data_IF_376294467256
#
_entry.id   IF_376294467256
#
_cell.length_a   1.000
_cell.length_b   1.000
_cell.length_c   1.000
_cell.angle_alpha   90.00
_cell.angle_beta   90.00
_cell.angle_gamma   90.00
#
_symmetry.space_group_name_H-M   'P 1'
#
loop_
_entity.id
_entity.type
_entity.pdbx_description
1 polymer ?
#
# COMPACT_ATOMS: atom_id res chain seq x y z
N UNK A 1 -29.62 31.66 2.91
CA UNK A 1 -28.05 30.75 2.02
C UNK A 1 -28.16 29.15 2.64
N UNK A 2 -28.13 28.80 1.23
CA UNK A 2 -28.47 27.42 0.89
C UNK A 2 -26.98 26.97 1.57
N UNK A 3 -26.86 26.41 2.42
CA UNK A 3 -25.05 25.68 2.67
C UNK A 3 -25.42 24.32 2.65
N UNK A 4 -25.40 24.45 0.79
CA UNK A 4 -24.97 23.05 -0.07
C UNK A 4 -23.96 22.36 0.70
N UNK A 5 -24.32 21.25 1.34
CA UNK A 5 -23.04 20.10 1.74
C UNK A 5 -22.35 19.50 0.43
N UNK A 6 -21.25 20.47 0.47
CA UNK A 6 -20.17 20.28 -0.33
C UNK A 6 -20.05 18.13 -0.37
N UNK A 7 -20.39 17.63 -1.20
CA UNK A 7 -19.59 16.49 -1.49
C UNK A 7 -18.39 16.02 -1.38
N UNK A 8 -18.41 15.05 -0.71
CA UNK A 8 -16.80 14.59 -0.08
C UNK A 8 -16.87 12.96 -0.45
N UNK A 9 -15.58 13.02 -0.36
CA UNK A 9 -15.50 11.64 -0.59
C UNK A 9 -14.06 10.93 -0.18
N UNK A 10 -13.37 9.79 0.24
CA UNK A 10 -12.49 9.87 1.08
C UNK A 10 -11.42 8.88 0.55
N UNK A 11 -10.10 8.97 0.66
CA UNK A 11 -9.38 8.81 -0.64
C UNK A 11 -8.83 7.32 -0.42
N UNK A 12 -9.21 6.31 -0.84
CA UNK A 12 -8.95 4.94 -0.54
C UNK A 12 -7.27 4.25 -1.24
N UNK A 13 -6.80 5.14 -2.06
CA UNK A 13 -5.62 4.57 -3.08
C UNK A 13 -4.73 6.18 -3.59
N UNK A 14 -3.84 6.37 -3.71
CA UNK A 14 -3.27 7.65 -3.91
C UNK A 14 -2.82 7.54 -5.35
N UNK A 15 -2.62 5.90 -6.04
CA UNK A 15 -2.31 5.57 -7.37
C UNK A 15 -1.21 6.11 -7.39
N UNK A 16 -0.96 6.94 -8.59
CA UNK A 16 -0.05 7.43 -9.35
C UNK A 16 0.19 8.97 -8.74
N UNK A 17 -0.82 9.25 -7.77
CA UNK A 17 -0.71 10.46 -7.56
C UNK A 17 -0.36 10.98 -5.98
N UNK A 18 0.80 10.20 -5.77
CA UNK A 18 1.09 10.17 -4.27
C UNK A 18 1.57 11.94 -3.84
N UNK A 19 1.78 12.52 -4.84
CA UNK A 19 2.04 13.96 -4.44
C UNK A 19 0.99 15.23 -4.24
N UNK A 20 -0.09 14.26 -4.19
CA UNK A 20 -1.47 14.82 -4.31
C UNK A 20 -2.79 14.65 -3.71
N UNK A 21 -2.60 12.98 -3.25
CA UNK A 21 -3.71 12.56 -2.51
C UNK A 21 -3.12 11.68 -1.79
N UNK A 22 -3.13 11.40 -0.40
CA UNK A 22 -3.09 11.22 0.86
C UNK A 22 -4.34 10.10 1.15
N UNK A 23 -4.01 8.98 1.49
CA UNK A 23 -4.82 7.76 1.92
C UNK A 23 -5.58 8.09 2.82
N UNK A 24 -7.04 7.34 3.47
CA UNK A 24 -7.80 7.98 4.39
C UNK A 24 -8.31 9.43 4.58
N UNK A 25 -7.16 10.20 3.40
CA UNK A 25 -7.83 12.08 3.76
C UNK A 25 -9.10 12.18 2.44
N UNK A 26 -9.49 13.10 3.48
CA UNK A 26 -11.27 12.85 2.88
C UNK A 26 -11.18 14.44 1.94
N UNK A 27 -11.75 14.14 0.72
CA UNK A 27 -11.63 15.64 -0.33
C UNK A 27 -12.99 15.79 -0.69
N UNK A 28 -13.10 17.76 -0.86
CA UNK A 28 -14.23 18.11 -0.90
C UNK A 28 -14.10 17.77 -2.69
N UNK A 29 -15.31 17.36 -3.52
CA UNK A 29 -15.53 17.15 -4.54
C UNK A 29 -15.99 18.76 -5.08
N UNK A 30 -15.17 19.25 -6.09
CA UNK A 30 -15.52 20.63 -6.66
C UNK A 30 -16.25 20.40 -8.29
N UNK A 31 -16.30 18.98 -8.80
CA UNK A 31 -16.63 18.63 -10.41
C UNK A 31 -16.97 17.37 -9.78
N UNK A 32 -18.11 17.06 -10.66
CA UNK A 32 -18.47 15.14 -10.80
C UNK A 32 -18.55 14.94 -12.35
N UNK A 33 -17.88 14.34 -12.75
CA UNK A 33 -17.72 13.96 -14.58
C UNK A 33 -18.64 11.82 -14.14
N UNK A 34 -19.55 11.88 -14.57
CA UNK A 34 -20.38 10.77 -14.34
C UNK A 34 -20.21 9.95 -15.56
N UNK A 35 -19.96 10.49 -16.63
CA UNK A 35 -19.67 9.82 -17.78
C UNK A 35 -18.51 9.52 -17.99
N UNK A 36 -17.53 10.45 -17.30
CA UNK A 36 -15.97 9.94 -17.38
C UNK A 36 -15.04 9.51 -16.78
N UNK A 37 -16.17 8.93 -15.16
CA UNK A 37 -15.64 8.46 -13.91
C UNK A 37 -14.52 9.11 -13.88
N UNK A 38 -15.23 10.55 -13.57
CA UNK A 38 -13.84 11.23 -12.86
C UNK A 38 -14.38 12.21 -11.62
N UNK A 39 -13.71 12.99 -10.79
CA UNK A 39 -13.66 14.00 -10.03
C UNK A 39 -12.60 14.75 -10.16
N UNK A 40 -13.37 16.03 -10.02
CA UNK A 40 -12.19 17.33 -10.24
C UNK A 40 -11.78 17.37 -8.12
N UNK A 41 -11.09 17.09 -7.62
CA UNK A 41 -10.40 17.78 -6.56
C UNK A 41 -9.47 18.44 -6.23
N UNK A 42 -9.02 19.22 -5.12
CA UNK A 42 -8.40 20.34 -5.12
C UNK A 42 -7.60 19.22 -4.22
N UNK A 43 -6.04 18.58 -4.39
CA UNK A 43 -5.12 17.76 -3.68
C UNK A 43 -4.55 18.89 -2.78
N UNK A 44 -3.75 17.73 -1.93
CA UNK A 44 -2.87 18.34 -0.65
C UNK A 44 -1.86 19.14 -0.95
N UNK A 45 -0.93 19.32 -2.50
CA UNK A 45 -0.09 20.23 -3.56
C UNK A 45 -1.06 21.77 -3.55
N UNK A 46 -2.71 21.82 -3.24
CA UNK A 46 -3.25 23.14 -3.18
C UNK A 46 -3.62 23.28 -4.76
N UNK A 47 -3.91 22.05 -5.89
CA UNK A 47 -3.42 22.37 -6.86
C UNK A 47 -4.79 21.61 -7.27
N UNK A 48 -5.71 22.26 -8.22
CA UNK A 48 -7.22 21.31 -8.90
C UNK A 48 -6.73 20.49 -9.75
N UNK A 49 -7.15 19.43 -10.16
CA UNK A 49 -7.07 18.61 -11.04
C UNK A 49 -8.25 17.39 -10.51
N UNK A 50 -7.77 16.87 -12.39
CA UNK A 50 -9.11 15.08 -12.14
C UNK A 50 -8.72 14.05 -11.93
N UNK A 51 -9.22 13.29 -11.21
CA UNK A 51 -8.45 12.11 -10.55
C UNK A 51 -10.03 10.99 -10.85
N UNK A 52 -9.48 9.65 -11.40
CA UNK A 52 -10.45 8.35 -11.84
C UNK A 52 -11.21 8.48 -9.88
N UNK A 53 -12.59 7.75 -10.31
CA UNK A 53 -12.80 7.70 -9.81
C UNK A 53 -12.96 6.57 -8.55
N UNK A 54 -12.24 5.68 -9.39
CA UNK A 54 -11.79 4.34 -8.63
C UNK A 54 -10.87 4.27 -7.15
N UNK A 55 -9.70 5.60 -6.93
CA UNK A 55 -9.02 6.05 -6.18
C UNK A 55 -9.91 6.29 -4.83
N UNK A 56 -11.06 6.42 -5.14
CA UNK A 56 -11.71 7.18 -4.02
C UNK A 56 -13.23 6.32 -3.48
N UNK A 57 -13.14 6.47 -1.79
CA UNK A 57 -14.71 5.88 -2.01
C UNK A 57 -15.41 6.71 -1.47
N UNK A 58 -16.76 6.55 -1.23
CA UNK A 58 -17.95 7.53 -0.50
C UNK A 58 -17.10 8.04 1.29
N UNK A 59 -17.53 9.66 0.84
CA UNK A 59 -17.35 9.47 2.73
C UNK A 59 -17.88 8.96 3.73
N UNK A 60 -17.02 8.74 5.18
CA UNK A 60 -17.56 8.31 5.91
C UNK A 60 -17.33 6.62 5.97
N UNK A 61 -17.38 6.06 4.52
CA UNK A 61 -16.57 4.86 4.46
C UNK A 61 -15.05 4.44 5.00
N UNK A 62 -15.05 3.23 5.63
CA UNK A 62 -13.52 2.46 6.72
C UNK A 62 -12.65 2.76 5.63
N UNK A 63 -11.59 2.90 5.69
CA UNK A 63 -10.50 2.57 4.89
C UNK A 63 -9.43 2.11 5.74
N UNK A 64 -8.99 0.41 5.78
CA UNK A 64 -7.97 0.22 6.61
C UNK A 64 -6.55 0.56 6.20
N UNK A 65 -5.62 0.89 7.35
CA UNK A 65 -4.01 1.38 7.11
C UNK A 65 -3.20 0.70 8.01
N UNK A 66 -2.11 0.86 7.19
CA UNK A 66 -1.17 -0.03 8.18
C UNK A 66 -0.95 0.79 9.73
N UNK A 67 -0.81 0.20 10.67
CA UNK A 67 -0.41 0.95 12.08
C UNK A 67 0.58 0.92 12.43
N UNK A 68 1.40 -0.64 12.63
CA UNK A 68 2.79 -0.65 13.01
C UNK A 68 3.03 -1.90 11.95
N UNK A 69 4.38 -2.34 12.57
CA UNK A 69 4.78 -3.88 11.56
C UNK A 69 6.27 -4.27 12.93
N UNK A 70 6.60 -5.17 12.58
CA UNK A 70 7.33 -5.96 13.38
C UNK A 70 8.36 -7.32 12.18
N UNK A 71 9.30 -7.49 12.65
CA UNK A 71 10.38 -8.35 11.95
C UNK A 71 9.73 -9.85 13.20
N UNK A 72 9.19 -10.96 12.72
CA UNK A 72 9.24 -12.08 13.72
C UNK A 72 10.39 -13.49 13.09
N UNK A 73 11.09 -13.00 12.49
CA UNK A 73 12.83 -13.85 12.81
C UNK A 73 14.38 -12.45 12.76
N UNK A 74 15.24 -13.19 13.19
CA UNK A 74 16.46 -12.63 13.62
C UNK A 74 16.79 -12.66 11.60
N UNK A 75 17.32 -11.23 11.99
CA UNK A 75 18.10 -10.99 10.31
C UNK A 75 19.66 -10.81 10.59
N UNK A 76 20.07 -11.86 9.55
CA UNK A 76 21.58 -12.37 9.98
C UNK A 76 22.25 -10.91 9.32
N UNK A 77 21.91 -11.12 8.09
CA UNK A 77 22.33 -9.84 7.03
C UNK A 77 21.14 -8.90 6.54
N UNK A 78 21.40 -7.79 7.34
CA UNK A 78 20.39 -6.77 7.06
C UNK A 78 20.85 -6.06 5.38
N UNK A 79 22.09 -6.46 4.73
CA UNK A 79 22.33 -5.54 3.02
C UNK A 79 21.09 -6.22 2.25
N UNK A 80 21.91 -5.42 1.08
CA UNK A 80 20.59 -5.59 -0.56
C UNK A 80 21.46 -7.19 -0.99
N UNK A 81 22.36 -8.15 -0.26
CA UNK A 81 23.09 -9.32 -0.47
C UNK A 81 22.34 -10.16 -0.14
N UNK A 82 21.76 -10.07 1.18
CA UNK A 82 20.95 -11.20 1.67
C UNK A 82 20.39 -11.75 0.82
N UNK A 83 20.26 -13.21 1.59
CA UNK A 83 19.26 -14.50 0.45
C UNK A 83 18.56 -14.79 1.66
N UNK A 84 18.60 -13.91 2.41
CA UNK A 84 17.15 -14.28 3.65
C UNK A 84 15.52 -14.48 3.57
N UNK A 85 14.76 -14.96 3.43
CA UNK A 85 13.38 -14.39 3.72
C UNK A 85 12.90 -14.38 5.05
N UNK A 86 12.34 -13.29 5.27
CA UNK A 86 12.51 -13.11 7.08
C UNK A 86 10.18 -12.89 6.41
N UNK A 87 9.57 -13.09 7.86
CA UNK A 87 8.47 -13.45 7.85
C UNK A 87 8.60 -11.40 8.77
N UNK A 88 7.50 -11.01 8.77
CA UNK A 88 6.87 -9.97 9.25
C UNK A 88 5.48 -9.91 9.76
N UNK A 89 5.26 -9.28 10.54
CA UNK A 89 3.34 -9.44 11.32
C UNK A 89 3.07 -7.72 11.13
N UNK A 90 2.30 -7.55 10.67
CA UNK A 90 1.60 -5.91 10.24
C UNK A 90 0.48 -6.26 11.00
N UNK A 91 0.11 -5.03 11.65
CA UNK A 91 -1.30 -4.25 12.74
C UNK A 91 -1.87 -3.55 11.43
N UNK A 92 -2.90 -3.68 11.73
CA UNK A 92 -3.76 -2.38 10.98
C UNK A 92 -4.55 -1.97 11.98
N UNK A 93 -5.35 -0.82 11.16
CA UNK A 93 -6.11 0.27 11.91
C UNK A 93 -7.88 -0.28 12.80
N UNK A 94 -8.29 -1.10 12.03
CA UNK A 94 -9.27 -2.14 12.45
C UNK A 94 -8.88 -3.27 13.41
N UNK A 95 -7.72 -3.58 14.07
CA UNK A 95 -7.23 -4.10 14.70
C UNK A 95 -6.51 -5.85 14.31
N UNK A 96 -6.82 -5.71 12.44
CA UNK A 96 -6.41 -7.01 12.09
C UNK A 96 -4.80 -7.60 11.91
N UNK A 97 -4.27 -8.45 12.90
CA UNK A 97 -3.19 -8.25 12.10
C UNK A 97 -2.70 -9.58 11.14
N UNK A 98 -1.41 -9.21 9.89
CA UNK A 98 -2.01 -10.23 9.13
C UNK A 98 -0.12 -10.24 8.88
N UNK A 99 0.36 -11.19 8.25
CA UNK A 99 2.17 -11.19 7.64
C UNK A 99 2.27 -11.38 6.21
N UNK A 100 3.48 -11.49 5.75
CA UNK A 100 4.21 -11.48 3.98
C UNK A 100 5.51 -11.83 4.86
N UNK A 101 6.20 -12.06 4.09
CA UNK A 101 7.61 -12.77 3.62
C UNK A 101 8.11 -11.21 2.66
N UNK A 102 8.88 -11.16 3.60
CA UNK A 102 10.35 -10.41 2.98
C UNK A 102 11.55 -10.80 2.00
N UNK A 103 12.05 -10.67 1.07
CA UNK A 103 12.89 -10.60 0.35
C UNK A 103 13.85 -9.29 -0.30
N UNK A 104 15.53 -9.99 -0.10
CA UNK A 104 15.49 -8.87 -1.00
C UNK A 104 15.63 -9.78 -2.71
N UNK A 105 16.10 -8.76 -3.63
CA UNK A 105 16.17 -9.02 -4.91
C UNK A 105 17.09 -10.53 -5.15
N UNK A 106 18.33 -10.46 -4.45
CA UNK A 106 19.30 -11.33 -4.47
C UNK A 106 18.51 -12.96 -3.98
N UNK A 107 17.74 -12.60 -2.64
CA UNK A 107 17.12 -13.84 -1.66
C UNK A 107 15.92 -14.28 -3.05
N UNK A 108 15.07 -13.53 -3.75
CA UNK A 108 13.98 -13.90 -4.62
C UNK A 108 15.02 -14.75 -5.89
N UNK A 109 16.04 -14.59 -6.17
CA UNK A 109 16.59 -14.99 -7.11
C UNK A 109 17.40 -16.42 -6.83
N UNK A 110 18.35 -16.23 -6.07
CA UNK A 110 18.32 -17.63 -5.46
C UNK A 110 16.84 -18.42 -4.76
N UNK A 111 16.20 -18.08 -4.09
CA UNK A 111 14.91 -18.83 -3.69
C UNK A 111 14.12 -19.11 -5.20
N UNK A 112 14.03 -18.84 -6.66
CA UNK A 112 13.98 -19.12 -7.52
C UNK A 112 14.69 -20.18 -8.63
N UNK A 113 16.06 -20.09 -8.01
CA UNK A 113 17.10 -20.77 -8.64
C UNK A 113 17.29 -22.25 -8.09
N UNK A 114 16.91 -22.36 -6.55
CA UNK A 114 16.64 -23.65 -5.82
C UNK A 114 15.14 -24.45 -5.72
N UNK A 115 14.47 -23.93 -5.95
CA UNK A 115 12.85 -23.91 -6.23
C UNK A 115 12.40 -24.78 -7.12
N UNK A 116 12.74 -23.68 -8.41
CA UNK A 116 12.20 -23.79 -10.08
C UNK A 116 12.28 -25.11 -10.90
N UNK A 117 12.49 -26.15 -10.56
CA UNK A 117 12.09 -27.20 -11.51
C UNK A 117 10.72 -27.67 -12.44
N UNK A 118 10.34 -26.93 -12.58
CA UNK A 118 8.65 -26.75 -13.55
C UNK A 118 8.81 -25.78 -14.12
N UNK A 119 7.53 -25.68 -15.15
CA UNK A 119 7.13 -24.92 -15.99
C UNK A 119 6.62 -23.27 -14.92
N UNK A 120 6.15 -23.33 -13.85
CA UNK A 120 5.61 -22.22 -13.15
C UNK A 120 6.50 -22.15 -11.62
N UNK A 121 6.37 -21.16 -11.15
CA UNK A 121 6.63 -21.08 -10.26
C UNK A 121 6.08 -19.88 -9.19
N UNK A 122 4.89 -20.23 -8.31
CA UNK A 122 3.90 -19.08 -7.85
C UNK A 122 4.23 -18.89 -6.24
N UNK A 123 4.60 -17.42 -6.34
CA UNK A 123 4.76 -16.69 -5.04
C UNK A 123 3.75 -15.73 -4.57
N UNK A 124 3.19 -16.38 -3.24
CA UNK A 124 2.14 -15.63 -3.01
C UNK A 124 2.66 -14.72 -1.41
N UNK A 125 2.09 -13.24 -1.17
CA UNK A 125 2.67 -12.36 -0.07
C UNK A 125 4.04 -12.32 -0.03
N UNK A 126 4.95 -12.19 -1.01
CA UNK A 126 6.27 -12.06 -0.73
C UNK A 126 6.30 -10.59 -1.47
N UNK A 127 6.99 -9.78 -0.52
CA UNK A 127 7.31 -8.86 -1.00
C UNK A 127 8.57 -8.56 -0.81
N UNK A 128 9.03 -7.52 -2.11
CA UNK A 128 10.55 -7.67 -2.53
C UNK A 128 11.27 -5.81 -2.21
N UNK A 129 12.17 -6.11 -1.28
CA UNK A 129 12.52 -4.91 -0.71
C UNK A 129 14.10 -4.59 -1.08
N UNK A 130 14.52 -3.47 -1.25
CA UNK A 130 15.51 -3.03 -1.30
C UNK A 130 16.95 -3.89 -0.37
N UNK A 131 16.77 -3.91 1.16
CA UNK A 131 17.14 -4.11 2.06
C UNK A 131 16.96 -4.46 3.16
N UNK A 132 17.55 -5.08 4.19
CA UNK A 132 16.15 -5.22 6.21
C UNK A 132 16.77 -4.32 6.67
N UNK A 133 17.14 -2.80 6.40
CA UNK A 133 17.24 -2.11 7.09
C UNK A 133 15.78 -1.57 7.54
N UNK A 134 15.07 -0.98 9.06
CA UNK A 134 14.00 -0.72 9.37
C UNK A 134 13.75 0.26 8.27
N UNK A 135 14.45 0.88 8.00
CA UNK A 135 13.78 2.34 7.22
C UNK A 135 13.84 2.24 5.77
N UNK A 136 14.59 1.07 5.43
CA UNK A 136 13.65 1.18 4.16
C UNK A 136 12.34 -0.15 4.10
N UNK A 137 12.42 -1.17 5.05
CA UNK A 137 11.11 -1.81 5.07
C UNK A 137 9.79 -0.94 5.68
N UNK A 138 10.34 -0.07 6.20
CA UNK A 138 9.09 0.93 6.50
C UNK A 138 8.57 1.53 5.97
N UNK A 139 9.21 1.99 4.74
CA UNK A 139 9.34 2.87 3.66
C UNK A 139 8.48 2.56 2.69
N UNK A 140 9.29 1.10 2.22
CA UNK A 140 8.02 0.37 1.48
C UNK A 140 7.02 -0.23 1.93
N UNK A 141 6.55 -0.69 2.95
CA UNK A 141 5.32 -1.37 3.53
C UNK A 141 4.36 0.14 3.85
N UNK A 142 4.53 0.99 3.94
CA UNK A 142 3.99 2.15 3.60
C UNK A 142 3.47 2.81 2.63
N UNK A 143 4.09 2.53 1.64
CA UNK A 143 4.36 2.97 0.24
C UNK A 143 3.02 2.06 -0.40
N UNK A 144 3.33 0.48 0.05
CA UNK A 144 1.67 -0.37 -0.59
C UNK A 144 0.88 0.14 0.38
N UNK A 145 0.81 0.29 1.14
CA UNK A 145 -0.25 0.50 2.12
C UNK A 145 -1.02 1.80 1.82
N UNK A 146 -0.16 3.16 1.20
CA UNK A 146 -0.80 4.27 0.44
C UNK A 146 -1.27 4.35 -1.06
N UNK A 147 -1.07 2.57 -1.37
CA UNK A 147 -1.51 2.33 -2.91
C UNK A 147 -2.98 1.26 -2.73
N UNK A 148 -3.47 1.21 -1.28
CA UNK A 148 -3.99 0.22 -1.62
C UNK A 148 -3.63 -1.27 -1.42
N UNK A 149 -2.48 -1.51 -1.57
CA UNK A 149 -2.13 -2.95 -1.74
C UNK A 149 -1.42 -3.87 -0.86
N UNK A 150 -1.02 -3.07 0.50
CA UNK A 150 -0.60 -4.06 1.53
C UNK A 150 -1.38 -4.98 2.15
N UNK A 151 -2.71 -4.33 1.83
CA UNK A 151 -3.73 -5.83 2.56
C UNK A 151 -3.62 -7.39 1.58
N UNK A 152 -3.61 -6.54 0.25
CA UNK A 152 -3.57 -7.69 -0.91
C UNK A 152 -2.13 -8.52 -1.08
N UNK A 153 -1.34 -7.91 -0.33
CA UNK A 153 -0.07 -8.37 -0.02
C UNK A 153 0.52 -9.40 1.11
N UNK A 154 -0.81 -9.30 1.97
CA UNK A 154 -0.63 -9.89 3.40
C UNK A 154 -1.45 -11.16 3.09
N UNK A 155 -1.34 -11.48 4.31
CA UNK A 155 -2.59 -12.99 5.04
C UNK A 155 -2.91 -12.62 6.10
N UNK A 156 -4.04 -12.77 6.24
CA UNK A 156 -4.08 -12.79 8.09
C UNK A 156 -3.50 -14.14 8.90
N UNK A 157 -3.45 -13.37 9.95
CA UNK A 157 -2.55 -14.33 11.12
C UNK A 157 -3.95 -15.43 11.78
#
# INVERSE_FOLDING_TARGET
MNNEKKERVICQSAGTYVNALTRVKEYAIVVNDEVKQQIKIVGDNGRSRWFCKSLFLPAGSHVTTMVSWQYDDEIKDKSEKSLEHIEVTITFSDGEMRWCSLCTKNGLFDYIERNMEGCVFLIENKIIVQNFSDEVVDVALRSLDQQNQLVRSTKPL
#
